data_IF_565062886122
#
_entry.id   IF_565062886122
#
_cell.length_a   1.000
_cell.length_b   1.000
_cell.length_c   1.000
_cell.angle_alpha   90.00
_cell.angle_beta   90.00
_cell.angle_gamma   90.00
#
_symmetry.space_group_name_H-M   'P 1'
#
loop_
_entity.id
_entity.type
_entity.pdbx_description
1 polymer ?
#
# COMPACT_ATOMS: atom_id res chain seq x y z
N UNK A 1 -5.91 0.62 5.08
CA UNK A 1 -5.33 1.01 5.44
C UNK A 1 -5.74 1.21 7.19
N UNK A 2 -7.02 1.99 7.61
CA UNK A 2 -7.80 1.26 8.53
C UNK A 2 -8.33 0.03 8.76
N UNK A 3 -9.20 -0.57 7.49
CA UNK A 3 -9.49 -1.81 7.45
C UNK A 3 -8.17 -2.97 8.55
N UNK A 4 -7.24 -2.31 8.18
CA UNK A 4 -6.00 -3.32 8.50
C UNK A 4 -5.69 -2.79 9.97
N UNK A 5 -5.66 -1.66 10.44
CA UNK A 5 -5.37 -1.48 11.79
C UNK A 5 -6.73 -1.81 12.61
N UNK A 6 -7.74 -1.98 11.97
CA UNK A 6 -9.51 -2.92 12.97
C UNK A 6 -8.84 -4.09 13.36
N UNK A 7 -8.59 -4.90 12.13
CA UNK A 7 -8.20 -6.42 11.70
C UNK A 7 -7.42 -6.63 13.19
N UNK A 8 -6.15 -5.73 13.33
CA UNK A 8 -5.32 -5.56 14.68
C UNK A 8 -6.00 -5.57 15.79
N UNK A 9 -6.69 -4.15 15.80
CA UNK A 9 -7.33 -3.99 16.76
C UNK A 9 -7.85 -4.98 17.80
N UNK A 10 -9.15 -5.71 16.87
CA UNK A 10 -10.22 -6.67 17.14
C UNK A 10 -9.16 -8.13 17.03
N UNK A 11 -8.15 -8.35 17.51
CA UNK A 11 -7.45 -9.60 17.64
C UNK A 11 -7.23 -9.48 18.63
N UNK A 12 -8.07 -10.66 19.44
CA UNK A 12 -7.62 -11.02 21.43
C UNK A 12 -6.16 -11.78 21.25
N UNK A 13 -5.65 -12.09 20.30
CA UNK A 13 -4.33 -13.21 20.58
C UNK A 13 -3.56 -11.91 20.50
N UNK A 14 -3.78 -10.84 20.38
CA UNK A 14 -2.78 -9.67 20.74
C UNK A 14 -2.94 -8.78 21.73
N UNK A 15 -1.62 -8.36 22.17
CA UNK A 15 -1.57 -7.55 23.27
C UNK A 15 -1.37 -6.64 22.83
N UNK A 16 -1.19 -5.43 24.09
CA UNK A 16 -0.63 -4.18 23.78
C UNK A 16 -1.80 -3.18 23.09
N UNK A 17 -1.08 -1.82 23.25
CA UNK A 17 -2.32 -0.83 23.04
C UNK A 17 -1.93 -0.71 21.06
N UNK A 18 -3.07 -0.07 20.44
CA UNK A 18 -2.75 0.81 19.13
C UNK A 18 -1.69 2.07 18.95
N UNK A 19 -1.12 2.50 18.10
CA UNK A 19 -0.32 3.17 18.19
C UNK A 19 -1.28 4.61 17.79
N UNK A 20 -0.50 5.59 19.06
CA UNK A 20 -1.61 6.86 18.86
C UNK A 20 -1.65 7.63 17.62
N UNK A 21 -0.92 6.95 16.30
CA UNK A 21 -0.85 7.71 15.32
C UNK A 21 -0.93 6.70 14.30
N UNK A 22 -1.94 7.32 12.89
CA UNK A 22 -2.24 6.12 11.88
C UNK A 22 -1.55 6.43 10.85
N UNK A 23 -0.65 5.18 10.30
CA UNK A 23 0.26 5.16 9.78
C UNK A 23 -0.56 6.06 7.95
N UNK A 24 0.49 6.48 6.70
CA UNK A 24 -0.11 7.15 5.74
C UNK A 24 -0.78 6.04 4.68
N UNK A 25 -1.50 6.52 3.81
CA UNK A 25 -2.31 5.65 3.45
C UNK A 25 -1.08 4.97 1.94
N UNK A 26 -1.47 3.71 2.10
CA UNK A 26 -0.88 2.77 1.15
C UNK A 26 0.47 2.31 1.64
N UNK A 27 0.54 2.59 3.28
CA UNK A 27 2.28 2.28 3.81
C UNK A 27 2.06 0.54 4.47
N UNK A 28 0.79 0.58 4.23
CA UNK A 28 0.84 -1.09 5.17
C UNK A 28 0.29 -1.61 4.26
N UNK A 29 0.75 -3.11 4.38
CA UNK A 29 0.70 -4.49 3.26
C UNK A 29 -0.25 -4.88 3.41
N UNK A 30 -1.29 -5.74 2.77
CA UNK A 30 -2.65 -6.00 2.83
C UNK A 30 -2.94 -7.66 2.93
N UNK A 31 -1.33 -8.30 2.83
CA UNK A 31 -1.31 -9.24 2.79
C UNK A 31 -2.12 -9.95 4.33
N UNK A 32 -1.86 -11.63 4.63
CA UNK A 32 -2.17 -12.54 5.36
C UNK A 32 -1.93 -12.06 6.87
N UNK A 33 -1.47 -11.59 7.80
CA UNK A 33 -0.84 -11.76 9.03
C UNK A 33 -0.61 -13.12 9.82
N UNK A 34 0.39 -13.51 9.69
CA UNK A 34 1.03 -14.54 10.94
C UNK A 34 1.68 -14.14 11.77
N UNK A 35 1.46 -14.37 13.52
CA UNK A 35 1.59 -13.89 14.73
C UNK A 35 1.77 -15.12 15.39
N UNK A 36 2.90 -15.18 16.59
CA UNK A 36 2.22 -15.64 17.70
C UNK A 36 1.27 -15.29 18.88
N UNK A 37 0.40 -15.67 19.95
CA UNK A 37 -0.07 -15.63 20.88
C UNK A 37 0.65 -14.23 21.26
N UNK A 38 0.18 -13.15 21.99
CA UNK A 38 0.92 -12.28 22.80
C UNK A 38 1.68 -11.68 22.22
N UNK A 39 1.84 -11.46 21.16
CA UNK A 39 2.83 -10.58 20.21
C UNK A 39 2.16 -9.17 20.39
N UNK A 40 2.53 -8.25 20.14
CA UNK A 40 2.10 -6.57 20.61
C UNK A 40 1.41 -6.47 19.20
N UNK A 41 0.03 -5.28 19.41
CA UNK A 41 -0.28 -4.81 18.23
C UNK A 41 0.55 -3.90 17.44
N UNK A 42 2.09 -3.39 18.20
CA UNK A 42 2.93 -2.44 17.71
C UNK A 42 3.36 -3.59 16.78
N UNK A 43 3.69 -4.38 17.36
CA UNK A 43 4.91 -5.72 16.58
C UNK A 43 4.42 -5.40 14.90
N UNK A 44 3.12 -6.09 15.10
CA UNK A 44 1.92 -6.19 14.10
C UNK A 44 2.26 -5.06 13.12
N UNK A 45 2.20 -4.12 13.41
CA UNK A 45 1.69 -2.62 12.50
C UNK A 45 3.14 -2.56 11.82
N UNK A 46 4.53 -2.67 12.84
CA UNK A 46 6.03 -2.53 12.27
C UNK A 46 5.85 -3.62 11.46
N UNK A 47 5.35 -4.73 11.64
CA UNK A 47 5.74 -5.98 10.16
C UNK A 47 5.59 -5.33 9.08
N UNK A 48 3.46 -5.07 9.29
CA UNK A 48 3.31 -4.57 8.05
C UNK A 48 3.73 -3.50 7.25
N UNK A 49 4.28 -2.27 7.78
CA UNK A 49 5.34 -1.32 7.64
C UNK A 49 6.49 -2.07 6.54
N UNK A 50 6.80 -2.61 7.15
CA UNK A 50 8.10 -3.39 6.75
C UNK A 50 8.36 -4.31 5.40
N UNK A 51 7.04 -5.01 5.30
CA UNK A 51 6.67 -5.43 4.52
C UNK A 51 6.25 -4.90 3.35
N UNK A 52 5.08 -3.73 3.16
CA UNK A 52 4.90 -2.75 2.25
C UNK A 52 6.26 -2.60 1.76
N UNK A 53 7.34 -1.76 2.65
CA UNK A 53 8.72 -1.51 2.23
C UNK A 53 8.85 -2.19 0.87
N UNK A 54 9.29 -3.49 1.82
CA UNK A 54 9.99 -4.89 0.99
C UNK A 54 9.23 -4.90 -0.48
N UNK A 55 7.62 -5.07 -0.68
CA UNK A 55 7.13 -5.15 -1.67
C UNK A 55 7.65 -3.95 -2.65
N UNK A 56 7.17 -2.70 -2.12
CA UNK A 56 7.93 -1.18 -2.86
C UNK A 56 8.80 -1.63 -3.73
N UNK A 57 9.96 -1.86 -2.92
CA UNK A 57 11.55 -1.73 -3.16
C UNK A 57 11.62 -2.47 -4.24
N UNK A 58 11.16 -4.02 -3.84
CA UNK A 58 11.14 -5.13 -4.84
C UNK A 58 10.45 -4.56 -6.31
N UNK A 59 9.15 -4.32 -6.02
CA UNK A 59 8.72 -4.24 -7.65
C UNK A 59 9.10 -2.73 -8.58
N UNK A 60 9.92 -1.68 -7.54
CA UNK A 60 10.04 -0.72 -8.03
C UNK A 60 11.71 -1.12 -8.54
N UNK A 61 12.16 -2.02 -8.09
CA UNK A 61 13.41 -2.02 -8.72
C UNK A 61 13.50 -2.48 -10.53
N UNK A 62 12.19 -3.71 -10.35
CA UNK A 62 11.60 -3.99 -11.66
C UNK A 62 10.67 -3.64 -12.83
N UNK A 63 10.36 -2.63 -12.20
CA UNK A 63 9.72 -1.06 -12.92
C UNK A 63 9.97 -1.53 -14.23
N UNK A 64 9.64 -0.58 -15.54
CA UNK A 64 9.66 -0.46 -16.77
C UNK A 64 10.50 0.61 -16.90
N UNK A 65 11.62 1.00 -17.28
CA UNK A 65 12.51 1.91 -17.21
C UNK A 65 12.14 3.45 -18.08
N UNK A 66 11.15 3.35 -18.79
CA UNK A 66 10.47 4.56 -19.55
C UNK A 66 9.19 5.02 -18.62
N UNK A 67 8.61 4.85 -17.58
CA UNK A 67 8.07 4.86 -16.60
C UNK A 67 7.42 6.23 -16.30
N UNK A 68 6.66 7.19 -16.65
CA UNK A 68 6.92 8.65 -16.41
C UNK A 68 6.14 8.99 -14.86
N UNK A 69 7.42 7.79 -13.88
CA UNK A 69 7.06 8.42 -12.63
C UNK A 69 8.44 8.64 -12.27
N UNK A 70 8.45 9.79 -11.39
CA UNK A 70 10.15 10.14 -10.78
C UNK A 70 10.57 9.63 -9.62
N UNK A 71 9.70 9.56 -8.91
CA UNK A 71 9.80 8.71 -7.63
C UNK A 71 9.19 7.32 -7.17
N UNK A 72 9.19 7.11 -5.90
CA UNK A 72 9.09 5.67 -5.38
C UNK A 72 7.52 6.22 -4.56
N UNK A 73 7.79 7.73 -4.04
CA UNK A 73 6.27 7.68 -3.30
C UNK A 73 5.19 8.23 -4.09
N UNK A 74 5.60 8.97 -5.80
CA UNK A 74 4.51 9.04 -6.51
C UNK A 74 4.28 7.63 -7.28
N UNK A 75 4.78 6.68 -7.11
CA UNK A 75 4.95 4.95 -7.40
C UNK A 75 3.47 4.55 -6.96
N UNK A 76 3.76 4.59 -5.21
CA UNK A 76 2.50 4.17 -4.36
C UNK A 76 1.72 5.56 -4.42
N UNK A 77 1.62 6.32 -4.72
CA UNK A 77 0.44 7.21 -4.68
C UNK A 77 -0.27 6.78 -6.06
N UNK A 78 0.26 6.49 -6.95
CA UNK A 78 -0.67 5.97 -8.39
C UNK A 78 -1.07 4.46 -7.65
N UNK A 79 -0.02 3.70 -7.45
CA UNK A 79 -0.65 2.63 -7.34
C UNK A 79 -2.04 2.38 -5.96
N UNK A 80 -2.13 3.79 -5.43
CA UNK A 80 -3.26 3.44 -4.36
C UNK A 80 -4.39 4.06 -5.09
N UNK A 81 -4.47 5.22 -5.83
CA UNK A 81 -5.18 5.22 -6.99
C UNK A 81 -6.23 4.50 -7.72
N UNK A 82 -5.33 3.63 -8.46
CA UNK A 82 -5.76 2.81 -9.49
C UNK A 82 -6.29 1.26 -8.46
N UNK A 83 -5.77 1.27 -7.34
CA UNK A 83 -6.94 -0.06 -6.64
C UNK A 83 -8.13 0.80 -5.84
N UNK A 84 -8.20 2.12 -5.64
CA UNK A 84 -9.86 2.72 -5.58
C UNK A 84 -10.31 2.68 -6.58
N UNK A 85 -9.81 3.13 -8.05
CA UNK A 85 -10.66 2.86 -9.24
C UNK A 85 -11.44 2.08 -9.42
N UNK A 86 -10.62 0.61 -9.49
CA UNK A 86 -10.63 -0.87 -9.66
C UNK A 86 -9.87 -1.99 -8.96
N UNK A 87 -11.20 -2.31 -8.31
CA UNK A 87 -10.71 -3.67 -7.04
C UNK A 87 -10.38 -4.88 -8.48
N UNK A 88 -10.91 -4.76 -9.55
CA UNK A 88 -10.87 -5.92 -10.80
C UNK A 88 -9.46 -5.79 -10.81
N UNK A 89 -9.19 -7.07 -11.38
CA UNK A 89 -7.85 -7.32 -11.53
C UNK A 89 -7.17 -7.51 -13.28
N UNK A 90 -8.23 -7.99 -13.93
CA UNK A 90 -8.96 -7.81 -15.74
C UNK A 90 -8.48 -6.09 -16.06
N UNK A 91 -9.05 -5.34 -15.09
CA UNK A 91 -8.96 -3.59 -15.43
C UNK A 91 -8.16 -3.36 -14.85
N UNK A 92 -7.29 -3.36 -13.91
CA UNK A 92 -6.12 -2.56 -13.35
C UNK A 92 -5.30 -2.23 -14.28
N UNK A 93 -4.77 -3.10 -15.19
CA UNK A 93 -3.66 -2.38 -15.98
C UNK A 93 -3.90 -1.39 -17.04
N UNK A 94 -5.27 -1.69 -17.25
CA UNK A 94 -5.99 -0.45 -18.79
C UNK A 94 -6.09 0.32 -17.30
N UNK A 95 -6.98 0.79 -16.49
CA UNK A 95 -6.78 1.86 -15.16
C UNK A 95 -5.38 2.76 -15.05
N UNK A 96 -4.81 1.45 -15.19
CA UNK A 96 -3.06 2.34 -14.34
C UNK A 96 -3.02 2.84 -16.24
N UNK A 97 -2.97 2.38 -17.29
CA UNK A 97 -2.31 2.94 -18.38
C UNK A 97 -2.78 4.36 -18.87
N UNK A 98 -4.33 4.45 -18.21
CA UNK A 98 -4.84 5.85 -18.56
C UNK A 98 -4.06 6.96 -17.30
N UNK A 99 -3.79 6.47 -16.49
CA UNK A 99 -2.56 7.50 -15.46
C UNK A 99 -1.80 7.76 -15.91
N UNK A 100 -1.07 6.79 -16.49
CA UNK A 100 0.49 6.93 -16.59
C UNK A 100 0.01 7.88 -18.56
N UNK A 101 -0.77 7.39 -18.88
CA UNK A 101 -0.61 8.46 -20.34
C UNK A 101 -1.11 9.73 -19.49
N UNK A 102 -1.41 9.83 -18.97
CA UNK A 102 -2.00 11.57 -18.08
C UNK A 102 -0.43 12.30 -17.70
N UNK A 103 0.05 11.12 -16.84
CA UNK A 103 1.33 11.47 -16.34
C UNK A 103 2.49 12.29 -17.55
N UNK A 104 2.59 10.85 -18.29
CA UNK A 104 3.42 11.68 -19.47
C UNK A 104 2.90 12.85 -20.27
N UNK A 105 1.32 13.31 -20.16
CA UNK A 105 1.25 14.94 -21.08
C UNK A 105 1.36 15.75 -19.98
N UNK A 106 1.86 15.70 -19.18
CA UNK A 106 2.01 17.12 -17.56
C UNK A 106 0.39 16.81 -17.23
N UNK A 107 -0.70 16.45 -17.32
CA UNK A 107 -1.78 16.15 -16.83
C UNK A 107 -1.88 15.67 -15.22
N UNK A 108 -2.22 16.61 -14.70
CA UNK A 108 -2.95 16.20 -12.88
C UNK A 108 -3.16 14.85 -12.65
N UNK A 109 -2.91 13.88 -11.59
CA UNK A 109 -3.81 13.08 -11.57
C UNK A 109 -4.98 13.67 -10.73
N UNK A 110 -5.91 13.76 -11.72
CA UNK A 110 -7.03 14.27 -11.16
C UNK A 110 -8.36 13.26 -10.76
N UNK A 111 -8.44 12.67 -9.13
CA UNK A 111 -8.88 11.47 -9.05
C UNK A 111 -10.03 12.88 -8.30
#
# INVERSE_FOLDING_TARGET
>A
VEQALQRIAEQDALSGDMPAAMPPEGSLATDTLRFTRGATRQQMIDKLLADQKKLVDDVWERRAPDLPIANVEDFVTLASIVEKETGRGDERSRVAAVFLNRLAKGMRLQS
#
